data_IF_058566548405
#
_entry.id   IF_058566548405
#
_cell.length_a   1.000
_cell.length_b   1.000
_cell.length_c   1.000
_cell.angle_alpha   90.00
_cell.angle_beta   90.00
_cell.angle_gamma   90.00
#
_symmetry.space_group_name_H-M   'P 1'
#
loop_
_entity.id
_entity.type
_entity.pdbx_description
1 polymer ?
#
# COMPACT_ATOMS: atom_id res chain seq x y z
N UNK A 1 39.84 -13.36 5.20
CA UNK A 1 41.36 -12.43 5.28
C UNK A 1 41.59 -12.60 6.78
N UNK A 2 43.15 -12.89 7.23
CA UNK A 2 43.56 -12.32 8.18
C UNK A 2 43.69 -11.22 9.21
N UNK A 3 44.07 -10.49 9.92
CA UNK A 3 44.04 -9.01 10.60
C UNK A 3 44.90 -8.58 10.05
N UNK A 4 46.41 -9.38 9.96
CA UNK A 4 47.38 -9.30 9.17
C UNK A 4 47.22 -8.64 7.53
N UNK A 5 46.36 -9.31 7.11
CA UNK A 5 46.51 -8.91 5.63
C UNK A 5 45.40 -7.82 5.47
N UNK A 6 44.61 -7.72 6.49
CA UNK A 6 43.30 -6.27 6.36
C UNK A 6 44.67 -4.94 6.32
N UNK A 7 45.33 -5.06 7.58
CA UNK A 7 46.31 -4.21 7.58
C UNK A 7 47.30 -3.65 6.60
N UNK A 8 47.79 -4.47 6.32
CA UNK A 8 48.58 -4.69 4.77
C UNK A 8 48.26 -4.49 3.65
N UNK A 9 46.49 -4.41 3.04
CA UNK A 9 46.24 -4.00 1.90
C UNK A 9 45.47 -2.72 2.26
N UNK A 10 45.44 -2.05 3.74
CA UNK A 10 44.96 -0.45 3.92
C UNK A 10 46.27 0.06 3.76
N UNK A 11 47.57 -0.36 4.46
CA UNK A 11 49.10 0.50 4.16
C UNK A 11 49.29 0.18 2.48
N UNK A 12 48.56 -0.56 1.54
CA UNK A 12 49.26 -0.57 0.43
C UNK A 12 48.32 0.77 -0.60
N UNK A 13 47.14 0.79 0.39
CA UNK A 13 46.01 2.26 -0.15
C UNK A 13 46.65 3.21 0.07
N UNK A 14 46.65 3.32 1.67
CA UNK A 14 46.60 4.89 2.31
C UNK A 14 48.31 5.15 2.90
N UNK A 15 49.02 4.30 2.74
CA UNK A 15 50.72 4.35 3.01
C UNK A 15 51.02 3.86 4.16
N UNK A 16 52.21 3.86 4.66
CA UNK A 16 52.34 3.42 5.95
C UNK A 16 51.85 4.04 7.35
N UNK A 17 51.28 2.99 8.19
CA UNK A 17 50.87 3.21 9.45
C UNK A 17 51.09 3.36 10.72
N UNK A 18 50.78 4.31 11.16
CA UNK A 18 51.49 4.69 12.39
C UNK A 18 50.94 3.95 13.65
N UNK A 19 51.05 3.40 14.55
CA UNK A 19 50.62 2.75 15.68
C UNK A 19 49.12 3.00 16.37
N UNK A 20 48.77 4.10 16.31
CA UNK A 20 47.50 4.44 16.45
C UNK A 20 46.55 4.49 15.06
N UNK A 21 46.70 4.34 14.11
CA UNK A 21 45.91 3.80 12.84
C UNK A 21 45.91 2.57 12.81
N UNK A 22 46.99 1.78 13.38
CA UNK A 22 47.26 0.29 13.54
C UNK A 22 45.56 -0.38 14.90
N UNK A 23 45.90 0.18 15.77
CA UNK A 23 45.01 -0.06 16.94
C UNK A 23 43.93 0.15 16.27
N UNK A 24 43.64 1.58 15.62
CA UNK A 24 42.58 1.45 15.34
C UNK A 24 41.94 0.74 14.22
N UNK A 25 42.33 0.31 13.42
CA UNK A 25 41.90 -0.40 12.38
C UNK A 25 41.99 -2.11 13.41
N UNK A 26 42.57 -2.68 14.66
CA UNK A 26 42.54 -4.06 15.49
C UNK A 26 41.22 -3.96 15.85
N UNK A 27 41.08 -2.35 16.69
CA UNK A 27 39.51 -2.40 17.49
C UNK A 27 38.16 -1.93 16.17
N UNK A 28 38.88 -2.18 15.08
CA UNK A 28 37.57 -1.90 13.96
C UNK A 28 37.34 -3.27 13.44
N UNK A 29 38.34 -4.07 13.45
CA UNK A 29 37.91 -5.73 13.02
C UNK A 29 37.55 -6.79 14.05
N UNK A 30 37.69 -6.16 15.10
CA UNK A 30 37.11 -6.46 17.05
C UNK A 30 36.00 -6.69 16.76
N UNK A 31 35.19 -5.36 16.81
CA UNK A 31 33.84 -4.19 16.01
C UNK A 31 33.41 -5.26 15.56
N UNK A 32 33.92 -5.30 14.03
CA UNK A 32 33.39 -6.03 12.97
C UNK A 32 33.03 -7.74 13.46
N UNK A 33 33.92 -8.11 14.17
CA UNK A 33 33.70 -9.47 14.96
C UNK A 33 32.44 -9.80 16.12
N UNK A 34 32.83 -8.91 16.47
CA UNK A 34 31.33 -8.69 17.74
C UNK A 34 30.05 -8.11 16.72
N UNK A 35 29.99 -7.82 15.51
CA UNK A 35 28.51 -7.70 15.07
C UNK A 35 28.16 -8.96 15.21
N UNK A 36 26.74 -9.23 15.36
CA UNK A 36 25.58 -10.56 15.22
C UNK A 36 26.20 -10.91 13.58
N UNK A 37 26.24 -12.18 13.27
CA UNK A 37 26.71 -12.91 12.12
C UNK A 37 25.74 -12.50 11.41
N UNK A 38 25.56 -12.11 10.42
CA UNK A 38 24.14 -12.18 9.51
C UNK A 38 22.93 -12.72 9.71
N UNK A 39 21.57 -12.16 10.04
CA UNK A 39 20.43 -13.02 10.36
C UNK A 39 20.46 -14.11 9.17
N UNK A 40 20.03 -15.42 9.23
CA UNK A 40 20.09 -16.11 8.02
C UNK A 40 19.13 -15.82 7.38
N UNK A 41 19.42 -15.76 5.79
CA UNK A 41 17.75 -14.64 4.95
C UNK A 41 16.63 -15.40 5.35
N UNK A 42 15.81 -15.14 5.57
CA UNK A 42 14.23 -15.28 5.53
C UNK A 42 14.11 -15.76 4.65
N UNK A 43 13.26 -17.00 4.72
CA UNK A 43 13.02 -17.86 3.71
C UNK A 43 11.36 -18.07 3.39
N UNK A 44 11.00 -18.22 2.43
CA UNK A 44 9.72 -18.43 2.60
C UNK A 44 9.03 -19.45 3.45
N UNK A 45 7.57 -19.38 3.87
CA UNK A 45 7.33 -20.90 4.58
C UNK A 45 5.51 -20.86 4.24
N UNK A 46 5.14 -22.32 4.04
CA UNK A 46 3.93 -22.35 3.78
C UNK A 46 3.62 -22.56 2.67
N UNK A 47 2.10 -22.56 1.78
CA UNK A 47 1.83 -22.87 0.82
C UNK A 47 0.84 -21.67 0.42
N UNK A 48 0.72 -20.92 -0.61
CA UNK A 48 -0.90 -20.63 -1.24
C UNK A 48 -1.52 -21.83 -1.52
N UNK A 49 -3.15 -21.08 -0.88
CA UNK A 49 -4.41 -22.12 -1.57
C UNK A 49 -4.75 -22.48 -3.07
N UNK A 50 -5.00 -23.80 -3.22
CA UNK A 50 -5.15 -23.79 -4.37
C UNK A 50 -6.50 -23.40 -4.77
N UNK A 51 -6.85 -23.11 -6.13
CA UNK A 51 -7.99 -22.41 -6.86
C UNK A 51 -8.88 -22.63 -6.67
N UNK A 52 -9.09 -24.30 -6.47
CA UNK A 52 -10.21 -25.16 -6.39
C UNK A 52 -10.51 -25.28 -5.13
N UNK A 53 -9.14 -24.74 -3.80
CA UNK A 53 -9.78 -24.56 -2.41
C UNK A 53 -10.10 -23.56 -2.14
N UNK A 54 -9.26 -22.45 -2.44
CA UNK A 54 -10.06 -20.76 -2.33
C UNK A 54 -11.16 -21.25 -2.91
N UNK A 55 -12.14 -21.52 -4.16
CA UNK A 55 -13.43 -20.98 -4.48
C UNK A 55 -14.42 -21.89 -3.60
N UNK A 56 -14.16 -22.63 -2.46
CA UNK A 56 -15.05 -23.36 -1.72
C UNK A 56 -15.08 -22.30 -0.16
N UNK A 57 -14.20 -21.68 -0.17
CA UNK A 57 -14.25 -20.10 1.19
C UNK A 57 -14.62 -19.23 0.64
N UNK A 58 -15.39 -18.96 2.07
CA UNK A 58 -15.91 -17.41 1.58
C UNK A 58 -14.83 -16.33 1.22
N UNK A 59 -15.08 -14.98 1.03
CA UNK A 59 -14.36 -14.25 0.94
C UNK A 59 -13.23 -13.83 2.06
N UNK A 60 -14.44 -13.85 3.22
CA UNK A 60 -13.18 -13.41 4.40
C UNK A 60 -12.08 -14.97 4.76
N UNK A 61 -12.84 -16.12 4.60
CA UNK A 61 -11.59 -17.40 4.91
C UNK A 61 -10.58 -16.91 3.98
N UNK A 62 -10.81 -16.14 2.34
CA UNK A 62 -9.91 -16.76 1.94
C UNK A 62 -8.76 -15.37 2.24
N UNK A 63 -9.03 -14.59 2.27
CA UNK A 63 -8.39 -13.04 2.93
C UNK A 63 -7.31 -13.74 4.33
N UNK A 64 -8.25 -14.14 5.17
CA UNK A 64 -7.46 -14.88 6.56
C UNK A 64 -6.40 -16.16 6.15
N UNK A 65 -6.90 -16.47 5.35
CA UNK A 65 -5.28 -17.57 4.70
C UNK A 65 -4.43 -16.88 4.41
N UNK A 66 -4.95 -15.90 3.41
CA UNK A 66 -3.78 -15.44 3.07
C UNK A 66 -2.68 -14.06 3.78
N UNK A 67 -3.46 -13.66 4.86
CA UNK A 67 -2.87 -12.59 5.99
C UNK A 67 -1.99 -13.98 6.72
N UNK A 68 -2.74 -14.76 7.27
CA UNK A 68 -1.86 -15.59 8.03
C UNK A 68 -0.32 -15.88 7.56
N UNK A 69 -0.59 -16.01 6.34
CA UNK A 69 0.52 -16.71 5.24
C UNK A 69 1.17 -14.99 4.49
N UNK A 70 0.82 -14.01 4.84
CA UNK A 70 1.85 -12.44 5.00
C UNK A 70 2.33 -12.54 6.28
N UNK A 71 1.82 -12.39 7.61
CA UNK A 71 2.35 -12.53 8.65
C UNK A 71 3.91 -13.57 9.20
N UNK A 72 3.40 -14.46 8.29
CA UNK A 72 4.44 -15.93 8.46
C UNK A 72 5.30 -14.90 7.55
N UNK A 73 5.45 -14.41 6.71
CA UNK A 73 6.28 -14.09 5.96
C UNK A 73 6.84 -12.76 5.81
N UNK A 74 6.45 -11.94 6.19
CA UNK A 74 6.64 -10.35 6.14
C UNK A 74 7.97 -10.16 6.18
N UNK A 75 8.75 -9.96 6.50
CA UNK A 75 10.16 -10.49 6.75
C UNK A 75 10.87 -10.77 5.13
N UNK A 76 10.47 -11.33 4.46
CA UNK A 76 10.58 -11.90 3.40
C UNK A 76 10.25 -10.81 2.29
N UNK A 77 8.72 -10.66 2.64
CA UNK A 77 7.72 -10.03 1.14
C UNK A 77 8.15 -8.10 1.32
N UNK A 78 8.99 -7.96 2.77
CA UNK A 78 9.48 -6.52 2.62
C UNK A 78 10.40 -6.57 1.50
N UNK A 79 11.69 -7.04 2.07
CA UNK A 79 12.77 -7.14 1.69
C UNK A 79 12.82 -7.89 -0.06
N UNK A 80 11.82 -8.40 -0.52
CA UNK A 80 11.42 -9.00 -2.10
C UNK A 80 11.13 -7.54 -2.51
N UNK A 81 10.23 -6.54 -1.72
CA UNK A 81 9.43 -5.35 -2.34
C UNK A 81 10.62 -4.40 -2.44
N UNK A 82 11.30 -4.20 -1.26
CA UNK A 82 12.93 -3.66 -1.58
C UNK A 82 13.56 -4.03 -2.57
N UNK A 83 14.07 -5.03 -2.29
CA UNK A 83 14.87 -5.76 -3.75
C UNK A 83 14.32 -5.52 -5.34
N UNK A 84 13.09 -5.58 -5.08
CA UNK A 84 12.25 -5.26 -6.95
C UNK A 84 12.24 -3.39 -6.66
N UNK A 85 12.38 -2.93 -5.72
CA UNK A 85 11.76 -1.55 -5.69
C UNK A 85 10.22 -1.28 -6.06
N UNK A 86 9.68 -2.49 -5.64
CA UNK A 86 8.28 -2.60 -5.61
C UNK A 86 7.21 -1.58 -5.04
N UNK A 87 6.01 -1.61 -5.45
CA UNK A 87 4.90 -0.96 -4.85
C UNK A 87 4.13 -2.02 -4.42
N UNK A 88 3.72 -2.79 -5.01
CA UNK A 88 3.33 -4.43 -4.77
C UNK A 88 3.73 -5.32 -5.23
N UNK A 89 3.35 -7.12 -4.80
CA UNK A 89 3.87 -8.01 -5.41
C UNK A 89 2.48 -8.89 -5.17
N UNK A 90 2.57 -9.79 -6.22
CA UNK A 90 1.89 -11.05 -6.08
C UNK A 90 2.49 -12.32 -6.34
N UNK A 91 2.24 -12.92 -4.79
CA UNK A 91 3.36 -14.66 -4.56
C UNK A 91 2.51 -15.39 -4.17
N UNK A 92 3.19 -16.62 -4.96
CA UNK A 92 2.67 -17.84 -5.04
C UNK A 92 3.82 -18.77 -4.79
N UNK A 93 3.26 -19.27 -3.20
CA UNK A 93 4.73 -20.26 -2.69
C UNK A 93 6.31 -19.57 -2.68
N UNK A 94 6.47 -18.62 -2.54
CA UNK A 94 7.53 -17.76 -2.56
C UNK A 94 8.21 -17.40 -3.74
N UNK A 95 7.39 -18.01 -5.02
CA UNK A 95 7.51 -17.19 -6.14
C UNK A 95 6.96 -16.24 -6.70
N UNK A 96 7.82 -14.70 -6.85
CA UNK A 96 7.22 -13.29 -7.05
C UNK A 96 6.79 -13.41 -8.15
N UNK A 97 5.73 -13.99 -8.57
CA UNK A 97 5.25 -14.21 -9.75
C UNK A 97 4.58 -12.70 -11.03
N UNK A 98 4.41 -12.05 -9.95
CA UNK A 98 4.24 -10.36 -10.48
C UNK A 98 4.33 -9.89 -9.45
N UNK A 99 5.21 -8.08 -9.95
CA UNK A 99 5.13 -7.23 -9.33
C UNK A 99 4.83 -5.96 -9.80
N UNK A 100 4.66 -4.85 -9.55
CA UNK A 100 5.04 -3.24 -10.41
C UNK A 100 5.22 -1.82 -9.14
N UNK A 101 6.06 -1.22 -9.97
CA UNK A 101 6.45 0.02 -9.20
C UNK A 101 5.70 0.98 -9.07
N UNK A 102 4.15 1.09 -9.53
CA UNK A 102 3.12 2.00 -8.88
C UNK A 102 1.79 1.76 -8.32
N UNK A 103 0.96 1.61 -8.10
CA UNK A 103 -0.46 1.39 -8.06
C UNK A 103 -1.32 1.73 -9.55
N UNK A 104 -0.89 1.92 -10.46
CA UNK A 104 -1.28 2.12 -11.68
C UNK A 104 -1.00 0.94 -12.66
N UNK A 105 -0.21 -0.05 -12.50
CA UNK A 105 0.52 -0.76 -12.96
C UNK A 105 0.01 -1.84 -12.83
N UNK A 106 -0.88 -2.50 -12.03
CA UNK A 106 -1.45 -3.49 -11.53
C UNK A 106 -2.60 -4.40 -12.55
N UNK A 107 -2.76 -5.34 -11.80
CA UNK A 107 -3.30 -6.17 -13.16
C UNK A 107 -5.06 -6.25 -13.12
N UNK A 108 -5.60 -6.32 -14.42
CA UNK A 108 -7.37 -6.44 -14.56
C UNK A 108 -7.61 -7.68 -13.88
N UNK A 109 -9.08 -8.14 -12.80
CA UNK A 109 -9.76 -8.59 -12.58
C UNK A 109 -9.71 -9.99 -13.20
N UNK A 110 -9.56 -10.15 -14.83
CA UNK A 110 -9.70 -10.67 -15.99
C UNK A 110 -8.18 -10.88 -16.09
N UNK A 111 -6.69 -10.44 -15.90
CA UNK A 111 -5.86 -10.89 -15.74
C UNK A 111 -5.54 -11.53 -14.79
N UNK A 112 -5.91 -11.13 -13.08
CA UNK A 112 -5.66 -11.68 -12.34
C UNK A 112 -6.30 -13.06 -12.06
N UNK A 113 -7.58 -13.41 -13.02
CA UNK A 113 -7.97 -14.56 -12.85
C UNK A 113 -7.68 -15.37 -13.78
N UNK A 114 -6.68 -15.34 -15.13
CA UNK A 114 -5.99 -15.63 -15.92
C UNK A 114 -4.61 -16.44 -14.85
N UNK A 115 -4.42 -15.63 -14.42
CA UNK A 115 -2.98 -15.89 -13.49
C UNK A 115 -3.24 -16.68 -12.35
N UNK A 116 -4.20 -16.47 -11.52
CA UNK A 116 -4.62 -17.72 -10.68
C UNK A 116 -5.20 -19.51 -11.74
N UNK A 117 -5.67 -19.22 -12.66
CA UNK A 117 -6.35 -20.19 -13.47
C UNK A 117 -4.38 -20.95 -14.52
N UNK A 118 -3.60 -19.99 -14.68
CA UNK A 118 -2.03 -20.69 -15.36
C UNK A 118 -1.44 -21.51 -14.16
N UNK A 119 -1.70 -20.85 -13.04
CA UNK A 119 -1.00 -21.13 -11.79
C UNK A 119 -1.33 -22.50 -10.49
N UNK A 120 -2.86 -22.43 -10.57
CA UNK A 120 -3.74 -23.14 -9.90
C UNK A 120 -3.75 -23.11 -8.88
N UNK A 121 -3.36 -21.53 -8.15
CA UNK A 121 -3.40 -21.29 -7.04
C UNK A 121 -3.94 -19.57 -6.45
N UNK A 122 -4.48 -19.41 -6.01
CA UNK A 122 -4.87 -18.01 -5.27
C UNK A 122 -3.26 -17.55 -4.82
N UNK A 123 -3.04 -16.24 -5.42
CA UNK A 123 -1.96 -15.13 -5.26
C UNK A 123 -2.10 -14.99 -3.94
N UNK A 124 -0.82 -14.36 -3.26
CA UNK A 124 -0.60 -13.27 -2.31
C UNK A 124 -0.42 -11.83 -2.77
N UNK A 125 -1.38 -10.88 -2.24
CA UNK A 125 -1.30 -9.98 -2.83
C UNK A 125 -0.68 -8.63 -1.79
N UNK A 126 0.97 -9.04 -1.78
CA UNK A 126 1.38 -7.90 -0.54
C UNK A 126 1.61 -6.57 -1.17
N UNK A 127 1.11 -5.56 -0.83
CA UNK A 127 0.70 -3.96 -0.79
C UNK A 127 1.03 -3.77 0.47
N UNK A 128 2.30 -3.07 0.87
CA UNK A 128 1.92 -2.88 2.88
C UNK A 128 1.53 -1.08 2.64
N UNK A 129 0.00 -1.45 2.82
CA UNK A 129 -0.79 -0.33 3.43
C UNK A 129 -0.15 0.74 4.77
N UNK A 130 0.21 1.69 4.64
CA UNK A 130 0.27 2.86 4.89
C UNK A 130 -0.54 3.16 6.32
N UNK A 131 -0.30 3.22 7.38
CA UNK A 131 -0.95 3.32 8.31
C UNK A 131 -1.20 5.15 7.59
N UNK A 132 -3.05 5.72 8.36
CA UNK A 132 -3.29 6.71 7.89
C UNK A 132 -2.72 7.85 9.28
N UNK A 133 -1.74 8.70 8.84
CA UNK A 133 -1.49 10.00 9.94
C UNK A 133 -2.44 11.12 9.01
N UNK A 134 -3.57 11.16 9.89
CA UNK A 134 -4.86 12.22 9.48
C UNK A 134 -4.45 13.75 9.61
N UNK A 135 -4.70 14.19 8.84
CA UNK A 135 -4.91 15.67 9.38
C UNK A 135 -6.10 16.61 7.58
N UNK A 136 -5.99 17.85 7.78
CA UNK A 136 -7.37 18.73 8.86
C UNK A 136 -7.76 19.40 8.03
N UNK A 137 -8.29 20.36 7.08
CA UNK A 137 -8.37 21.39 6.06
C UNK A 137 -9.51 21.73 5.16
N UNK A 138 -10.74 21.88 5.70
CA UNK A 138 -12.12 21.95 6.60
C UNK A 138 -13.13 21.96 6.30
N UNK A 139 -13.48 20.25 6.27
CA UNK A 139 -15.00 20.05 6.06
C UNK A 139 -15.11 19.66 7.83
N UNK A 140 -16.20 20.08 8.45
CA UNK A 140 -16.35 20.08 9.85
C UNK A 140 -16.33 18.74 10.48
N UNK A 141 -15.51 18.55 11.69
CA UNK A 141 -15.15 17.30 12.35
C UNK A 141 -16.22 17.37 13.21
N UNK A 142 -16.50 16.19 14.26
CA UNK A 142 -16.93 16.48 15.73
C UNK A 142 -16.47 17.44 16.49
N UNK A 143 -15.29 18.08 16.43
CA UNK A 143 -14.98 19.15 17.21
C UNK A 143 -15.26 20.62 16.71
N UNK A 144 -16.00 21.63 17.28
CA UNK A 144 -15.78 22.72 16.92
C UNK A 144 -15.03 23.64 17.01
N UNK A 145 -14.78 24.14 15.48
CA UNK A 145 -13.66 24.94 14.44
C UNK A 145 -12.61 23.62 14.54
N UNK A 146 -12.86 22.10 14.25
CA UNK A 146 -11.85 21.92 13.23
C UNK A 146 -12.51 20.84 12.56
N UNK A 147 -11.55 19.96 11.02
CA UNK A 147 -12.23 19.70 9.92
C UNK A 147 -11.28 19.28 9.00
N UNK A 148 -11.78 18.75 8.42
CA UNK A 148 -10.82 18.26 7.19
C UNK A 148 -10.41 18.69 5.30
N UNK A 149 -9.54 18.10 4.84
CA UNK A 149 -9.52 18.80 3.13
C UNK A 149 -10.02 17.82 2.18
N UNK A 150 -10.77 18.27 0.96
CA UNK A 150 -11.50 17.99 0.71
C UNK A 150 -11.37 17.68 -0.94
N UNK A 151 -11.73 17.07 -1.67
CA UNK A 151 -11.18 17.05 -2.82
C UNK A 151 -12.64 16.18 -3.88
N UNK A 152 -12.78 16.90 -5.00
CA UNK A 152 -13.82 16.09 -6.05
C UNK A 152 -13.06 14.80 -6.46
N UNK A 153 -13.82 13.70 -5.96
CA UNK A 153 -13.84 12.00 -6.56
C UNK A 153 -14.56 12.12 -7.62
N UNK A 154 -14.45 11.55 -7.87
CA UNK A 154 -15.24 11.20 -9.34
C UNK A 154 -15.02 9.22 -9.96
N UNK A 155 -15.01 8.60 -9.40
CA UNK A 155 -14.74 7.01 -9.30
C UNK A 155 -16.11 6.61 -10.48
N UNK A 156 -15.99 5.78 -11.12
CA UNK A 156 -15.83 5.00 -13.08
C UNK A 156 -15.78 3.83 -13.19
N UNK A 157 -16.75 2.81 -13.38
CA UNK A 157 -16.68 1.78 -14.32
C UNK A 157 -17.14 2.35 -15.90
N UNK A 158 -17.31 1.10 -16.59
CA UNK A 158 -17.87 1.62 -17.99
C UNK A 158 -19.36 1.88 -18.46
N UNK A 159 -20.21 1.33 -17.22
CA UNK A 159 -21.49 1.43 -17.23
C UNK A 159 -22.36 2.61 -15.96
N UNK A 160 -21.23 2.73 -15.17
CA UNK A 160 -21.81 4.02 -13.96
C UNK A 160 -20.70 4.75 -13.73
N UNK A 161 -21.06 5.62 -12.80
CA UNK A 161 -20.17 6.74 -12.40
C UNK A 161 -20.88 7.22 -11.05
N UNK A 162 -19.99 7.35 -9.79
CA UNK A 162 -20.11 8.12 -8.28
C UNK A 162 -19.43 9.35 -8.08
N UNK A 163 -20.33 10.77 -8.40
CA UNK A 163 -19.04 11.42 -7.86
C UNK A 163 -19.33 11.97 -6.37
N UNK A 164 -18.16 11.73 -5.65
CA UNK A 164 -17.87 11.59 -4.54
C UNK A 164 -17.63 13.26 -3.89
N UNK A 165 -17.19 13.72 -2.66
CA UNK A 165 -16.32 14.78 -1.79
C UNK A 165 -15.52 13.63 -0.99
N UNK A 166 -14.40 13.50 -1.11
CA UNK A 166 -13.26 12.59 -0.68
C UNK A 166 -12.74 13.75 0.15
N UNK A 167 -12.16 12.97 1.61
CA UNK A 167 -11.05 13.49 2.57
C UNK A 167 -9.92 13.59 1.61
N UNK A 168 -9.07 14.71 1.68
CA UNK A 168 -7.93 14.77 0.67
C UNK A 168 -6.52 14.78 2.06
N UNK A 169 -5.94 13.49 2.16
CA UNK A 169 -5.15 13.18 2.93
C UNK A 169 -3.80 12.83 2.79
N UNK A 170 -2.99 14.08 2.88
CA UNK A 170 -1.17 13.57 2.29
C UNK A 170 -0.48 12.72 3.03
N UNK A 171 -0.78 12.28 4.52
CA UNK A 171 -0.39 11.48 5.17
C UNK A 171 -0.53 9.93 4.64
N UNK A 172 -1.70 9.20 4.59
CA UNK A 172 -2.07 8.60 3.49
C UNK A 172 -1.19 8.31 1.98
N UNK A 173 -1.09 7.28 1.26
CA UNK A 173 -1.09 7.21 0.26
C UNK A 173 -2.06 6.60 -0.83
N UNK A 174 -2.75 5.61 -0.12
CA UNK A 174 -3.83 4.61 -1.04
C UNK A 174 -4.72 5.46 -0.93
N UNK A 175 -5.79 5.13 -2.25
CA UNK A 175 -7.08 5.78 -1.92
C UNK A 175 -8.01 4.54 -1.19
N UNK A 176 -8.88 4.94 -0.37
CA UNK A 176 -9.95 4.90 0.10
C UNK A 176 -11.59 4.58 -0.14
N UNK A 177 -12.23 3.92 -0.23
CA UNK A 177 -13.70 3.77 -0.72
C UNK A 177 -14.57 2.91 -0.06
N UNK A 178 -15.89 3.61 -0.17
CA UNK A 178 -17.16 2.26 0.43
C UNK A 178 -17.45 1.46 -0.63
N UNK A 179 -17.07 -0.16 -0.10
CA UNK A 179 -17.20 -1.05 -1.00
C UNK A 179 -18.53 -1.03 -1.32
N UNK A 180 -19.46 -1.00 -0.37
CA UNK A 180 -20.64 -1.44 0.04
C UNK A 180 -21.36 -0.15 -1.22
N UNK A 181 -21.12 0.71 -1.40
CA UNK A 181 -21.52 2.10 -1.96
C UNK A 181 -21.17 1.51 -3.38
N UNK A 182 -19.99 1.47 -3.49
CA UNK A 182 -19.90 1.54 -5.28
C UNK A 182 -19.85 -0.28 -5.40
N UNK A 183 -20.82 -0.98 -5.06
CA UNK A 183 -20.84 -2.48 -5.74
C UNK A 183 -22.15 -2.08 -5.70
N UNK A 184 -23.55 -1.22 -4.74
CA UNK A 184 -24.91 -1.04 -5.03
C UNK A 184 -24.89 0.20 -6.60
N UNK A 185 -23.54 0.42 -6.71
CA UNK A 185 -23.82 1.57 -8.03
C UNK A 185 -23.20 0.70 -9.38
N UNK A 186 -22.46 -0.74 -9.52
CA UNK A 186 -22.11 -1.30 -10.63
C UNK A 186 -20.72 -0.48 -10.70
N UNK A 187 -20.11 0.04 -9.73
CA UNK A 187 -18.83 0.73 -10.05
C UNK A 187 -17.53 -0.94 -9.63
N UNK A 188 -17.95 -1.25 -8.59
CA UNK A 188 -17.10 -2.44 -8.20
C UNK A 188 -17.96 -3.36 -8.21
N UNK A 189 -17.43 -4.75 -8.24
CA UNK A 189 -18.30 -5.99 -8.20
C UNK A 189 -17.04 -6.74 -6.93
N UNK A 190 -17.67 -7.25 -5.94
CA UNK A 190 -16.85 -8.58 -4.83
C UNK A 190 -17.30 -9.64 -5.87
N UNK A 191 -16.33 -10.49 -5.92
CA UNK A 191 -16.01 -11.67 -6.73
C UNK A 191 -15.53 -12.65 -5.85
N UNK A 192 -16.11 -14.51 -6.03
CA UNK A 192 -15.30 -15.25 -5.13
C UNK A 192 -14.32 -15.65 -5.62
N UNK A 193 -13.23 -15.01 -6.00
CA UNK A 193 -11.73 -15.06 -6.01
C UNK A 193 -11.47 -14.04 -5.36
N UNK A 194 -12.28 -12.41 -4.90
CA UNK A 194 -11.56 -11.74 -4.41
C UNK A 194 -11.49 -11.95 -2.90
N UNK A 195 -10.10 -11.66 -2.08
CA UNK A 195 -10.02 -11.99 -0.91
C UNK A 195 -10.64 -10.38 -0.05
N UNK A 196 -11.19 -11.10 1.21
CA UNK A 196 -12.09 -9.70 2.05
C UNK A 196 -10.69 -10.07 3.20
N UNK A 197 -9.73 -8.92 3.63
CA UNK A 197 -8.67 -8.62 4.50
C UNK A 197 -9.37 -7.97 5.23
N UNK A 198 -8.08 -7.62 6.79
CA UNK A 198 -8.47 -7.09 8.25
C UNK A 198 -7.29 -5.83 8.23
N UNK A 199 -7.68 -4.87 8.07
CA UNK A 199 -6.77 -3.85 8.45
C UNK A 199 -7.06 -3.46 9.71
N UNK A 200 -6.25 -2.40 10.11
CA UNK A 200 -6.32 -1.19 11.27
C UNK A 200 -6.19 -0.23 11.03
N UNK A 201 -7.16 0.99 11.66
CA UNK A 201 -6.98 2.19 11.61
C UNK A 201 -7.99 2.67 12.86
N UNK A 202 -6.70 3.58 13.41
CA UNK A 202 -7.03 3.91 14.75
C UNK A 202 -7.39 3.00 15.96
N UNK A 203 -6.44 1.92 15.87
CA UNK A 203 -6.12 0.76 16.79
C UNK A 203 -7.85 0.25 16.59
N UNK A 204 -8.94 0.63 15.62
CA UNK A 204 -9.66 -0.46 15.52
C UNK A 204 -9.47 -1.45 14.40
N UNK A 205 -10.08 -2.53 14.11
CA UNK A 205 -9.97 -3.16 12.83
C UNK A 205 -11.17 -2.71 11.82
N UNK A 206 -10.79 -2.86 10.40
CA UNK A 206 -11.83 -2.81 9.19
C UNK A 206 -12.00 -3.61 8.59
N UNK A 207 -13.01 -3.86 7.78
CA UNK A 207 -12.82 -4.98 6.76
C UNK A 207 -12.59 -4.27 5.00
N UNK A 208 -11.63 -4.83 4.22
CA UNK A 208 -11.25 -3.79 2.94
C UNK A 208 -11.08 -5.01 1.97
N UNK A 209 -11.78 -4.97 0.26
CA UNK A 209 -11.00 -5.91 -0.15
C UNK A 209 -10.31 -4.76 -1.56
N UNK A 210 -9.29 -5.24 -2.48
CA UNK A 210 -7.91 -4.54 -3.20
C UNK A 210 -8.82 -4.64 -4.45
N UNK A 211 -9.17 -3.26 -4.90
CA UNK A 211 -10.04 -3.68 -6.36
C UNK A 211 -9.14 -2.84 -6.82
N UNK A 212 -8.69 -3.10 -8.81
CA UNK A 212 -8.37 -1.59 -9.64
C UNK A 212 -9.24 -0.89 -10.31
N UNK A 213 -9.36 0.19 -9.95
CA UNK A 213 -10.29 1.42 -10.11
C UNK A 213 -10.37 2.66 -11.15
N UNK A 214 -11.10 2.82 -11.72
CA UNK A 214 -10.95 4.24 -12.77
C UNK A 214 -11.54 5.32 -11.64
N UNK A 215 -10.52 6.53 -11.66
CA UNK A 215 -10.66 7.24 -10.81
C UNK A 215 -10.09 8.67 -11.74
N UNK A 216 -11.32 9.51 -11.45
CA UNK A 216 -10.99 11.40 -11.71
C UNK A 216 -10.54 12.30 -10.71
N UNK A 217 -9.76 13.09 -10.82
CA UNK A 217 -10.09 14.13 -9.95
C UNK A 217 -10.10 15.50 -10.95
N UNK A 218 -11.42 16.42 -10.60
CA UNK A 218 -12.08 17.31 -11.42
C UNK A 218 -11.04 18.44 -11.19
N UNK A 219 -10.87 19.05 -12.29
CA UNK A 219 -10.46 20.75 -12.10
C UNK A 219 -11.18 22.16 -11.91
N UNK A 220 -11.15 22.95 -11.56
CA UNK A 220 -11.86 24.37 -11.20
C UNK A 220 -12.98 24.27 -12.34
N UNK A 221 -13.05 23.99 -13.63
CA UNK A 221 -13.92 24.32 -14.71
C UNK A 221 -14.97 23.01 -14.46
N UNK A 222 -14.32 21.66 -13.71
CA UNK A 222 -15.25 20.74 -13.58
C UNK A 222 -15.07 19.55 -14.79
N UNK A 223 -14.08 19.86 -15.28
CA UNK A 223 -13.17 18.81 -16.47
C UNK A 223 -12.33 17.77 -15.64
N UNK A 224 -12.79 16.65 -16.05
CA UNK A 224 -11.98 15.72 -15.47
C UNK A 224 -10.62 14.78 -16.03
N UNK A 225 -9.83 14.18 -14.47
CA UNK A 225 -8.33 14.02 -15.74
C UNK A 225 -8.43 12.41 -14.83
N UNK A 226 -8.15 11.52 -15.50
CA UNK A 226 -8.54 10.34 -15.11
C UNK A 226 -7.46 9.40 -15.43
N UNK A 227 -7.19 8.42 -14.25
CA UNK A 227 -6.58 7.33 -14.02
C UNK A 227 -7.07 5.84 -13.68
N UNK A 228 -6.55 4.60 -13.82
CA UNK A 228 -6.85 3.68 -13.03
C UNK A 228 -5.84 3.31 -12.20
N UNK A 229 -6.52 2.72 -10.84
CA UNK A 229 -5.09 2.23 -9.68
C UNK A 229 -5.87 1.51 -8.74
N UNK A 230 -5.21 0.97 -7.97
CA UNK A 230 -5.37 -0.28 -7.14
C UNK A 230 -6.01 0.98 -5.66
N UNK A 231 -7.18 0.90 -5.25
CA UNK A 231 -7.90 1.67 -4.08
C UNK A 231 -8.25 0.10 -3.06
N UNK A 232 -8.48 0.96 -2.30
CA UNK A 232 -8.76 0.08 -0.69
C UNK A 232 -10.60 0.05 -0.57
N UNK A 233 -11.24 -0.65 -1.06
CA UNK A 233 -12.52 -0.64 -0.75
C UNK A 233 -12.82 -1.04 0.23
N UNK A 234 -13.40 -0.63 1.40
CA UNK A 234 -13.98 -0.87 2.73
C UNK A 234 -14.91 -1.41 3.39
N UNK A 235 -15.54 -2.04 3.54
CA UNK A 235 -16.79 -2.77 3.99
C UNK A 235 -17.45 -1.82 5.15
N UNK A 236 -18.45 -1.34 5.19
CA UNK A 236 -19.34 -0.84 6.11
C UNK A 236 -18.86 0.17 6.62
N UNK A 237 -18.08 1.32 5.84
CA UNK A 237 -17.68 2.73 5.67
C UNK A 237 -18.12 3.32 6.76
N UNK A 238 -19.43 3.47 7.18
CA UNK A 238 -20.13 3.87 8.27
C UNK A 238 -20.16 3.62 9.46
N UNK A 239 -19.58 2.38 9.59
CA UNK A 239 -19.51 1.94 10.93
C UNK A 239 -17.57 1.46 11.00
N UNK A 240 -16.70 2.23 10.10
CA UNK A 240 -15.46 2.18 10.11
C UNK A 240 -14.62 3.17 10.58
N UNK A 241 -13.43 2.90 11.17
CA UNK A 241 -12.70 3.79 12.12
C UNK A 241 -12.57 5.12 11.80
N UNK A 242 -12.77 5.16 9.50
CA UNK A 242 -12.16 5.90 8.74
C UNK A 242 -13.24 7.40 9.04
N UNK A 243 -14.66 6.61 9.67
CA UNK A 243 -15.64 8.08 10.28
C UNK A 243 -15.42 8.58 10.93
N UNK A 244 -14.72 8.21 12.00
CA UNK A 244 -14.70 8.88 13.81
C UNK A 244 -14.66 9.80 14.13
N UNK A 245 -13.77 10.36 13.34
CA UNK A 245 -13.48 12.43 13.33
C UNK A 245 -14.29 12.97 12.56
N UNK A 246 -14.65 12.58 10.81
CA UNK A 246 -15.13 13.09 9.60
C UNK A 246 -16.24 12.42 9.51
N UNK A 247 -17.43 12.81 10.57
CA UNK A 247 -18.32 11.31 9.84
C UNK A 247 -19.42 11.72 8.76
N UNK A 248 -19.32 12.85 8.29
CA UNK A 248 -19.88 12.98 6.48
C UNK A 248 -19.09 12.37 5.54
N UNK A 249 -17.12 12.23 6.10
CA UNK A 249 -16.57 11.16 4.83
C UNK A 249 -16.72 10.54 4.05
N UNK A 250 -16.92 10.04 3.03
CA UNK A 250 -17.16 9.22 1.77
C UNK A 250 -16.36 8.31 1.02
N UNK A 251 -15.30 9.04 0.91
CA UNK A 251 -13.84 8.71 0.59
C UNK A 251 -12.89 8.90 1.15
N UNK A 252 -11.44 8.25 1.06
CA UNK A 252 -10.07 8.93 1.01
C UNK A 252 -9.39 9.12 0.50
N UNK A 253 -8.74 10.19 -0.10
CA UNK A 253 -8.11 10.42 -1.30
C UNK A 253 -6.60 10.60 -0.77
N UNK A 254 -5.61 9.37 -0.61
CA UNK A 254 -3.98 9.46 -0.52
C UNK A 254 -3.12 10.17 -1.66
N UNK A 255 -1.96 10.24 -1.34
CA UNK A 255 -0.82 10.56 -2.46
C UNK A 255 -0.84 9.90 -3.56
N UNK A 256 -0.87 8.79 -3.59
CA UNK A 256 -0.72 8.15 -5.05
C UNK A 256 -1.64 8.54 -5.91
N UNK A 257 -2.67 8.70 -5.87
CA UNK A 257 -3.73 9.87 -7.12
C UNK A 257 -2.80 10.51 -7.51
N UNK A 258 -2.67 11.71 -6.47
CA UNK A 258 -1.86 12.79 -7.20
C UNK A 258 -0.39 12.61 -7.61
N UNK A 259 0.39 11.76 -7.04
CA UNK A 259 1.69 11.20 -7.70
C UNK A 259 1.13 10.70 -9.07
N UNK A 260 0.32 10.31 -9.68
CA UNK A 260 -0.10 9.84 -10.63
C UNK A 260 -1.00 11.09 -11.61
N UNK A 261 -1.51 11.84 -11.45
CA UNK A 261 -2.29 12.69 -12.08
C UNK A 261 -1.40 14.30 -12.10
N UNK A 262 -0.85 14.55 -11.36
CA UNK A 262 -0.14 15.74 -10.85
C UNK A 262 -0.75 17.00 -11.06
N UNK A 263 -1.45 16.82 -10.24
CA UNK A 263 -2.59 18.02 -10.04
C UNK A 263 -1.90 19.41 -9.41
N UNK A 264 -2.20 20.78 -9.52
CA UNK A 264 -1.56 21.54 -8.91
C UNK A 264 -3.30 22.00 -7.76
N UNK A 265 -2.70 21.08 -6.50
CA UNK A 265 -3.85 21.43 -5.36
C UNK A 265 -3.85 22.90 -4.10
N UNK A 266 -4.14 23.97 -4.40
CA UNK A 266 -4.39 24.82 -3.79
C UNK A 266 -5.56 24.57 -2.79
N UNK A 267 -4.55 24.89 -1.68
CA UNK A 267 -5.57 25.18 0.00
C UNK A 267 -5.50 26.72 0.38
N UNK A 268 -6.88 27.14 0.49
CA UNK A 268 -7.07 28.54 1.32
C UNK A 268 -7.79 28.39 2.41
N UNK A 269 -6.83 28.84 3.44
CA UNK A 269 -7.18 28.53 5.14
C UNK A 269 -8.01 30.12 5.21
N UNK A 270 -8.47 31.07 4.73
CA UNK A 270 -9.07 32.39 5.34
C UNK A 270 -10.42 31.61 4.59
N UNK A 271 -10.88 31.13 3.34
CA UNK A 271 -11.94 30.26 2.99
C UNK A 271 -12.61 28.60 2.97
N UNK A 272 -11.59 27.95 3.79
CA UNK A 272 -11.72 26.61 4.17
C UNK A 272 -11.76 25.87 2.59
N UNK A 273 -11.18 26.51 1.49
CA UNK A 273 -11.24 26.15 -0.30
C UNK A 273 -10.18 24.82 -0.23
N UNK A 274 -10.26 23.81 -1.02
CA UNK A 274 -9.32 23.31 -1.69
C UNK A 274 -9.97 22.98 -2.65
N UNK A 275 -9.11 23.78 -4.04
CA UNK A 275 -9.10 23.79 -5.17
C UNK A 275 -8.03 23.14 -6.52
N UNK A 276 -8.14 22.11 -7.42
CA UNK A 276 -7.54 21.52 -8.31
C UNK A 276 -7.38 22.11 -9.22
N UNK A 277 -6.31 22.39 -9.50
CA UNK A 277 -5.71 23.01 -10.68
C UNK A 277 -4.71 22.26 -11.78
N UNK A 278 -4.39 22.26 -13.41
CA UNK A 278 -3.14 21.40 -13.76
C UNK A 278 -2.40 22.50 -14.41
#
# INVERSE_FOLDING_TARGET
>A
MTRAEIIAEVEKRLGPLDEKAKRAIEMAIELMGQLPTAKPEPQWQGENPSFDQAAKLSPRERGRLLQALEQQNREWLERKLKELNARWLLVIDGEVVRYGTATTDYLTDEELLALCRERGKLPLLFMPLRPVEETTRWHPTIYDNDAYPTIGLRVLSDYATCDLIADFDTGASEVYLDANALERQGIIRVVDTDPIYEGSHLGQPFEYVVKFVRLALLDVDGKPHETKMLTVCIFDWHQSPFVSINPNCKALVGRDLCLSLQPKITLDFSRHETTVHW
#
